data_IF_142631253314
#
_entry.id   IF_142631253314
#
_cell.length_a   1.000
_cell.length_b   1.000
_cell.length_c   1.000
_cell.angle_alpha   90.00
_cell.angle_beta   90.00
_cell.angle_gamma   90.00
#
_symmetry.space_group_name_H-M   'P 1'
#
loop_
_entity.id
_entity.type
_entity.pdbx_description
1 polymer ?
#
# COMPACT_ATOMS: atom_id res chain seq x y z
N UNK A 1 3.15 -13.53 -5.78
CA UNK A 1 2.41 -12.91 -5.18
C UNK A 1 2.27 -13.21 -3.42
N UNK A 2 3.61 -12.32 -2.36
CA UNK A 2 3.16 -12.43 -0.92
C UNK A 2 2.14 -11.33 -0.36
N UNK A 3 1.10 -12.45 0.29
CA UNK A 3 0.16 -10.67 0.97
C UNK A 3 0.46 -10.79 2.06
N UNK A 4 0.37 -9.66 2.83
CA UNK A 4 1.43 -9.57 4.46
C UNK A 4 -0.11 -8.55 5.09
N UNK A 5 -0.71 -9.38 6.10
CA UNK A 5 -1.98 -8.76 6.62
C UNK A 5 -1.26 -7.42 7.83
N UNK A 6 -2.13 -6.42 7.40
CA UNK A 6 -1.40 -5.24 8.68
C UNK A 6 -2.48 -4.92 9.70
N UNK A 7 -3.65 -4.81 9.49
CA UNK A 7 -5.24 -4.49 9.89
C UNK A 7 -6.09 -5.68 9.37
N UNK A 8 -7.23 -5.96 10.19
CA UNK A 8 -8.41 -6.19 9.53
C UNK A 8 -9.07 -5.88 8.23
N UNK A 9 -8.69 -4.53 8.08
CA UNK A 9 -9.00 -3.95 6.46
C UNK A 9 -7.92 -3.53 5.51
N UNK A 10 -6.82 -4.14 5.99
CA UNK A 10 -5.56 -3.20 4.94
C UNK A 10 -4.29 -4.60 5.14
N UNK A 11 -4.35 -5.30 3.46
CA UNK A 11 -3.18 -5.50 3.49
C UNK A 11 -1.78 -5.04 2.45
N UNK A 12 -0.57 -5.51 2.37
CA UNK A 12 0.25 -5.11 1.70
C UNK A 12 1.02 -6.29 0.69
N UNK A 13 1.23 -6.23 -0.11
CA UNK A 13 2.17 -7.46 -1.08
C UNK A 13 2.94 -6.53 -1.95
N UNK A 14 4.16 -7.35 -2.45
CA UNK A 14 5.13 -7.31 -3.56
C UNK A 14 4.28 -7.56 -4.51
N UNK A 15 5.43 -7.15 -5.66
CA UNK A 15 4.36 -6.88 -6.81
C UNK A 15 2.96 -8.19 -7.39
N UNK A 16 2.13 -7.19 -7.64
CA UNK A 16 0.89 -7.46 -8.54
C UNK A 16 0.82 -7.73 -9.75
N UNK A 17 0.42 -9.15 -10.23
CA UNK A 17 -0.10 -9.09 -11.51
C UNK A 17 -0.96 -9.02 -12.42
N UNK A 18 -1.41 -9.32 -13.44
CA UNK A 18 -2.73 -9.52 -13.94
C UNK A 18 -3.34 -10.68 -13.26
N UNK A 19 -2.83 -11.92 -13.36
CA UNK A 19 -3.54 -12.90 -13.19
C UNK A 19 -3.89 -13.44 -11.81
N UNK A 20 -2.97 -12.58 -10.83
CA UNK A 20 -3.32 -12.13 -9.38
C UNK A 20 -4.55 -11.77 -9.26
N UNK A 21 -5.05 -10.63 -9.83
CA UNK A 21 -6.03 -9.69 -9.70
C UNK A 21 -7.75 -10.88 -9.34
N UNK A 22 -7.63 -11.79 -10.11
CA UNK A 22 -9.21 -13.02 -10.45
C UNK A 22 -8.85 -13.18 -8.20
N UNK A 23 -7.83 -13.76 -8.10
CA UNK A 23 -7.30 -14.03 -6.29
C UNK A 23 -7.96 -12.78 -5.75
N UNK A 24 -7.49 -11.83 -6.12
CA UNK A 24 -7.70 -10.93 -5.24
C UNK A 24 -8.61 -9.99 -4.77
N UNK A 25 -9.98 -10.39 -5.90
CA UNK A 25 -10.85 -10.19 -5.98
C UNK A 25 -12.08 -11.81 -5.37
N UNK A 26 -11.49 -12.38 -6.13
CA UNK A 26 -11.93 -13.87 -4.95
C UNK A 26 -11.74 -13.91 -3.49
N UNK A 27 -10.67 -12.96 -2.80
CA UNK A 27 -10.58 -13.00 -1.71
C UNK A 27 -11.14 -11.46 -0.95
N UNK A 28 -12.07 -11.42 -1.86
CA UNK A 28 -12.66 -10.28 -1.18
C UNK A 28 -12.27 -8.69 -1.30
N UNK A 29 -10.97 -8.77 -1.65
CA UNK A 29 -10.09 -7.05 -1.77
C UNK A 29 -10.97 -6.38 -2.84
N UNK A 30 -11.30 -5.36 -2.20
CA UNK A 30 -12.33 -4.07 -2.72
C UNK A 30 -11.95 -2.70 -3.42
N UNK A 31 -9.99 -2.97 -3.26
CA UNK A 31 -8.96 -1.69 -3.64
C UNK A 31 -7.84 -2.11 -3.91
N UNK A 32 -6.96 -1.56 -5.08
CA UNK A 32 -5.68 -1.51 -5.06
C UNK A 32 -4.65 -0.47 -4.93
N UNK A 33 -4.35 -0.32 -3.66
CA UNK A 33 -3.46 0.83 -4.14
C UNK A 33 -1.98 0.61 -5.08
N UNK A 34 -1.67 1.05 -5.54
CA UNK A 34 -0.29 0.56 -6.46
C UNK A 34 0.59 2.21 -5.82
N UNK A 35 2.00 1.26 -5.31
CA UNK A 35 3.06 2.65 -5.10
C UNK A 35 3.92 2.14 -5.68
N UNK A 36 4.02 1.65 -6.89
CA UNK A 36 5.06 1.43 -7.86
C UNK A 36 5.13 2.56 -9.34
N UNK A 37 5.88 3.24 -9.52
CA UNK A 37 5.94 3.79 -10.45
C UNK A 37 6.66 3.21 -11.87
N UNK A 38 6.04 3.20 -12.72
CA UNK A 38 6.14 2.48 -14.30
C UNK A 38 7.58 2.55 -14.56
N UNK A 39 8.17 1.54 -15.61
CA UNK A 39 9.31 1.15 -15.51
C UNK A 39 10.59 1.33 -14.93
N UNK A 40 10.52 0.82 -13.26
CA UNK A 40 11.45 0.45 -12.45
C UNK A 40 12.07 -0.93 -12.89
N UNK A 41 11.32 -1.77 -13.70
CA UNK A 41 12.19 -3.19 -14.20
C UNK A 41 11.70 -4.01 -15.70
N UNK A 42 12.66 -4.46 -16.08
CA UNK A 42 11.88 -5.01 -17.00
C UNK A 42 11.07 -6.34 -17.20
N UNK A 43 9.63 -6.28 -17.99
CA UNK A 43 8.94 -7.51 -17.80
C UNK A 43 7.34 -6.63 -16.77
N UNK A 44 8.10 -5.36 -16.22
CA UNK A 44 7.15 -4.67 -15.37
C UNK A 44 5.71 -4.47 -15.68
N UNK A 45 4.48 -5.17 -15.21
CA UNK A 45 3.54 -4.26 -15.62
C UNK A 45 3.08 -3.19 -15.54
N UNK A 46 2.33 -2.06 -17.04
CA UNK A 46 2.11 -1.13 -16.78
C UNK A 46 1.07 -0.80 -15.64
N UNK A 47 1.14 0.20 -14.99
CA UNK A 47 -0.11 0.75 -14.26
C UNK A 47 -1.20 1.09 -14.54
N UNK A 48 -1.38 1.20 -15.95
CA UNK A 48 -2.55 1.69 -17.08
C UNK A 48 -3.37 -0.06 -16.87
N UNK A 49 -2.61 -0.95 -18.04
CA UNK A 49 -3.20 -2.24 -17.44
C UNK A 49 -3.39 -2.90 -16.87
N UNK A 50 -3.03 -3.06 -15.58
CA UNK A 50 -3.15 -3.50 -14.08
C UNK A 50 -4.75 -2.86 -13.65
N UNK A 51 -4.31 -1.49 -13.90
CA UNK A 51 -5.54 -0.54 -13.21
C UNK A 51 -7.10 -1.35 -14.42
N UNK A 52 -6.81 -1.23 -15.50
CA UNK A 52 -7.78 -1.75 -16.18
C UNK A 52 -8.38 -3.01 -15.94
N UNK A 53 -7.69 -3.70 -15.95
CA UNK A 53 -7.72 -5.25 -15.29
C UNK A 53 -8.31 -5.36 -14.02
N UNK A 54 -8.09 -4.42 -13.07
CA UNK A 54 -8.63 -4.32 -11.67
C UNK A 54 -10.01 -3.69 -11.75
N UNK A 55 -10.64 -2.94 -12.48
CA UNK A 55 -11.59 -2.78 -12.87
C UNK A 55 -12.40 -3.22 -13.22
N UNK A 56 -12.25 -4.04 -14.49
CA UNK A 56 -13.06 -5.18 -15.02
C UNK A 56 -13.28 -6.15 -13.95
N UNK A 57 -12.67 -6.74 -12.84
CA UNK A 57 -13.15 -7.28 -11.75
C UNK A 57 -14.06 -6.45 -10.69
N UNK A 58 -14.21 -5.52 -11.00
CA UNK A 58 -14.89 -4.66 -9.69
C UNK A 58 -13.88 -3.86 -8.67
N UNK A 59 -13.21 -3.96 -8.63
CA UNK A 59 -11.53 -3.27 -7.68
C UNK A 59 -11.99 -1.90 -7.87
N UNK A 60 -11.94 -0.84 -7.30
CA UNK A 60 -10.97 -0.05 -7.28
C UNK A 60 -9.80 0.39 -7.32
N UNK A 61 -9.49 1.30 -7.76
CA UNK A 61 -7.57 1.57 -8.22
C UNK A 61 -7.34 2.72 -8.11
N UNK A 62 -6.20 3.01 -7.10
CA UNK A 62 -5.08 4.06 -6.94
C UNK A 62 -3.91 4.18 -7.36
N UNK A 63 -3.26 4.76 -7.63
CA UNK A 63 -1.92 4.92 -8.09
C UNK A 63 -1.16 5.98 -7.62
N UNK A 64 -0.55 5.99 -6.29
CA UNK A 64 0.43 7.13 -5.90
C UNK A 64 2.08 6.49 -5.65
N UNK A 65 2.72 6.87 -7.01
CA UNK A 65 3.84 6.01 -7.33
C UNK A 65 5.19 6.67 -6.21
N UNK A 66 5.83 5.87 -5.36
CA UNK A 66 6.85 6.48 -4.64
C UNK A 66 8.08 6.16 -5.51
N UNK A 67 8.81 7.20 -6.03
CA UNK A 67 9.96 7.11 -6.69
C UNK A 67 11.52 7.30 -5.67
N UNK A 68 12.40 6.85 -5.67
CA UNK A 68 13.61 7.05 -4.74
C UNK A 68 13.44 7.12 -3.07
N UNK A 69 12.30 6.73 -2.90
CA UNK A 69 12.32 6.22 -1.48
C UNK A 69 11.53 7.35 -0.91
N UNK A 70 11.03 8.52 -1.88
CA UNK A 70 10.98 10.12 -1.42
C UNK A 70 9.10 10.01 -0.88
N UNK A 71 8.92 9.74 0.63
CA UNK A 71 7.46 9.97 1.19
C UNK A 71 7.10 11.53 1.23
N UNK A 72 6.70 11.81 0.07
CA UNK A 72 5.93 13.49 0.48
C UNK A 72 5.16 13.61 0.89
N UNK A 73 4.49 14.55 1.93
CA UNK A 73 3.37 15.06 2.40
C UNK A 73 2.20 14.56 1.89
N UNK A 74 1.95 15.56 0.11
CA UNK A 74 0.90 15.25 -0.77
C UNK A 74 0.87 13.63 -1.20
N UNK A 75 1.66 12.66 -1.02
CA UNK A 75 2.07 11.32 -0.99
C UNK A 75 1.11 10.59 -0.02
N UNK A 76 1.83 11.19 1.17
CA UNK A 76 0.89 10.76 2.73
C UNK A 76 -0.18 11.12 2.55
N UNK A 77 -0.79 12.27 2.21
CA UNK A 77 -2.10 12.59 2.42
C UNK A 77 -3.23 11.75 1.21
N UNK A 78 -2.56 11.37 -0.12
CA UNK A 78 -3.18 10.76 -1.20
C UNK A 78 -3.78 9.97 -0.75
N UNK A 79 -2.49 8.96 0.27
CA UNK A 79 -2.98 7.67 0.75
C UNK A 79 -3.89 7.33 2.01
N UNK A 80 -3.75 8.29 2.74
CA UNK A 80 -4.82 8.70 4.05
C UNK A 80 -5.91 8.77 2.98
N UNK A 81 -6.41 9.47 2.11
CA UNK A 81 -7.70 9.50 1.39
C UNK A 81 -7.96 8.41 0.88
N UNK A 82 -7.12 7.88 0.23
CA UNK A 82 -7.35 6.55 0.02
C UNK A 82 -7.84 5.34 0.64
N UNK A 83 -7.02 5.21 1.66
CA UNK A 83 -7.80 4.56 2.58
C UNK A 83 -8.77 4.96 3.68
N UNK A 84 -9.42 6.31 3.36
CA UNK A 84 -10.89 6.82 3.83
C UNK A 84 -11.63 6.71 3.04
N UNK A 85 -11.30 6.89 2.05
CA UNK A 85 -12.39 6.93 0.47
C UNK A 85 -12.83 5.52 -0.12
N UNK A 86 -11.81 4.79 -0.17
CA UNK A 86 -12.34 3.46 -1.47
C UNK A 86 -12.72 2.47 -0.47
N UNK A 87 -13.44 1.13 -1.22
CA UNK A 87 -14.36 0.19 -0.52
C UNK A 87 -12.74 -0.42 0.07
N UNK A 88 -13.03 -0.94 1.15
CA UNK A 88 -12.68 -1.83 1.91
C UNK A 88 -12.90 -3.59 1.43
N UNK A 89 -11.81 -4.64 1.85
CA UNK A 89 -10.78 -4.47 2.26
C UNK A 89 -9.47 -4.01 1.40
N UNK A 90 -9.06 -3.36 1.68
CA UNK A 90 -7.45 -2.38 0.69
C UNK A 90 -6.68 -3.41 0.76
N UNK A 91 -6.11 -3.71 -0.26
CA UNK A 91 -4.39 -4.17 -0.51
C UNK A 91 -3.71 -2.80 -1.11
N UNK A 92 -2.63 -2.77 -0.63
CA UNK A 92 -1.10 -1.55 -1.28
C UNK A 92 -0.25 -2.30 -1.67
N UNK A 93 0.45 -2.73 -2.94
CA UNK A 93 1.34 -2.90 -3.01
C UNK A 93 2.74 -2.07 -4.02
N UNK A 94 3.57 -3.04 -3.78
CA UNK A 94 4.69 -2.05 -5.07
C UNK A 94 5.45 -3.54 -5.31
N UNK A 95 7.14 -3.41 -5.12
CA UNK A 95 7.86 -3.75 -5.84
C UNK A 95 8.34 -5.47 -4.32
N UNK A 96 8.03 -4.93 -3.72
CA UNK A 96 8.59 -5.81 -2.07
C UNK A 96 7.29 -5.48 -0.84
N UNK A 97 5.99 -4.74 -1.56
CA UNK A 97 5.49 -3.92 -0.42
C UNK A 97 6.04 -2.87 0.74
N UNK A 98 7.42 -2.62 0.85
CA UNK A 98 7.85 -2.11 1.78
C UNK A 98 7.62 -0.09 1.93
N UNK A 99 7.49 -0.11 0.04
CA UNK A 99 6.74 1.51 0.20
C UNK A 99 5.58 1.30 0.69
N UNK A 100 4.38 0.71 0.65
CA UNK A 100 2.96 0.51 0.97
C UNK A 100 2.82 0.47 2.05
N UNK A 101 3.88 -0.47 3.13
CA UNK A 101 3.73 -0.77 4.27
C UNK A 101 4.40 0.90 5.16
N UNK A 102 5.29 1.57 4.22
CA UNK A 102 5.99 2.88 4.67
C UNK A 102 4.98 3.91 4.74
N UNK A 103 3.79 3.95 3.58
CA UNK A 103 2.85 4.93 3.47
C UNK A 103 1.51 4.90 4.41
N UNK A 104 1.56 3.48 4.47
CA UNK A 104 0.04 2.96 5.53
C UNK A 104 0.78 3.37 7.12
N UNK A 105 1.87 3.32 7.61
CA UNK A 105 2.68 3.46 8.63
C UNK A 105 3.15 5.09 9.21
N UNK A 106 3.11 5.89 7.77
CA UNK A 106 3.46 7.96 7.96
C UNK A 106 1.76 8.33 7.56
N UNK A 107 0.93 7.67 6.99
CA UNK A 107 -0.36 8.04 7.46
C UNK A 107 -1.33 7.72 8.51
N UNK A 108 -1.04 6.98 8.93
CA UNK A 108 -1.95 6.06 10.10
C UNK A 108 -2.04 7.50 11.48
N UNK A 109 -3.37 7.30 11.37
CA UNK A 109 -3.11 8.13 12.77
C UNK A 109 -3.60 6.75 14.37
N UNK A 110 -2.79 6.02 14.25
CA UNK A 110 -2.62 5.26 15.50
C UNK A 110 -1.31 5.85 15.92
N UNK A 111 -0.87 5.61 17.66
CA UNK A 111 0.19 5.69 18.24
C UNK A 111 1.65 4.81 17.86
N UNK A 112 2.93 5.39 17.52
CA UNK A 112 3.84 5.55 17.02
C UNK A 112 3.97 3.63 17.02
N UNK A 113 4.22 3.15 18.65
CA UNK A 113 4.63 2.15 19.22
C UNK A 113 3.51 0.88 18.53
N UNK A 114 2.49 1.11 18.07
CA UNK A 114 1.36 0.65 17.37
C UNK A 114 1.13 0.16 16.24
N UNK A 115 1.32 1.32 15.44
CA UNK A 115 1.94 1.15 13.65
C UNK A 115 3.35 0.16 13.76
N UNK A 116 4.41 0.45 14.54
CA UNK A 116 5.94 -0.29 14.63
C UNK A 116 5.14 -1.63 14.75
N UNK A 117 4.37 -1.96 16.14
CA UNK A 117 4.56 -3.16 15.79
C UNK A 117 3.64 -3.61 15.29
N UNK A 118 2.70 -3.51 14.37
CA UNK A 118 1.63 -3.84 13.39
C UNK A 118 2.87 -4.12 11.99
N UNK A 119 3.73 -2.97 11.94
CA UNK A 119 4.46 -3.32 10.97
C UNK A 119 5.41 -4.30 10.55
N UNK A 120 5.71 -4.73 12.16
CA UNK A 120 6.85 -5.81 12.30
C UNK A 120 6.03 -7.09 12.73
N UNK A 121 4.68 -7.26 12.62
CA UNK A 121 4.34 -8.49 12.54
C UNK A 121 3.51 -8.84 11.17
N UNK A 122 3.67 -7.77 10.77
CA UNK A 122 3.13 -7.77 9.49
C UNK A 122 4.67 -8.18 8.02
N UNK A 123 6.08 -8.79 9.21
CA UNK A 123 6.91 -8.62 8.42
C UNK A 123 8.25 -7.56 7.90
N UNK A 124 7.45 -6.94 8.10
CA UNK A 124 8.63 -5.17 8.10
C UNK A 124 9.32 -4.58 9.13
N UNK A 125 10.50 -4.31 9.38
CA UNK A 125 10.68 -3.71 9.69
C UNK A 125 11.35 -1.78 9.41
N UNK A 126 10.06 -1.41 10.05
CA UNK A 126 10.31 0.56 10.02
C UNK A 126 10.80 0.90 11.40
N UNK A 127 11.66 0.01 12.89
CA UNK A 127 11.74 1.41 13.66
C UNK A 127 12.66 2.50 13.32
N UNK A 128 13.60 2.88 12.13
CA UNK A 128 13.84 3.59 11.72
C UNK A 128 12.91 5.11 11.68
N UNK A 129 12.21 4.50 11.71
CA UNK A 129 11.22 5.68 11.33
C UNK A 129 9.85 6.24 12.65
N UNK A 130 10.40 5.39 13.78
CA UNK A 130 9.89 5.70 15.29
C UNK A 130 9.98 7.54 15.41
N UNK A 131 11.13 8.28 15.15
CA UNK A 131 10.92 9.59 15.39
C UNK A 131 10.13 10.43 14.43
N UNK A 132 10.21 9.89 13.52
CA UNK A 132 8.99 10.60 12.74
C UNK A 132 8.21 10.23 12.57
N UNK A 133 7.60 9.02 13.31
CA UNK A 133 6.05 8.64 13.33
C UNK A 133 5.22 9.43 15.14
N UNK A 134 6.57 9.87 15.90
CA UNK A 134 6.08 10.51 16.62
C UNK A 134 6.25 11.94 16.66
N UNK A 135 6.41 12.91 15.80
CA UNK A 135 6.62 13.82 15.13
C UNK A 135 5.50 14.14 14.45
N UNK A 136 4.87 13.10 13.96
CA UNK A 136 3.38 13.44 13.40
C UNK A 136 2.36 13.31 14.44
N UNK A 137 2.93 12.68 15.41
CA UNK A 137 1.46 12.43 16.34
C UNK A 137 1.41 13.78 16.93
N UNK A 138 2.16 14.66 17.28
CA UNK A 138 2.12 16.06 18.27
C UNK A 138 1.54 17.21 17.43
N UNK A 139 1.36 16.85 16.01
CA UNK A 139 0.57 18.35 15.27
C UNK A 139 -0.87 17.85 15.15
#
# INVERSE_FOLDING_TARGET
MDIRQVTSSFAVADQVTEADLATLAGRGIRTLICNRPDGEADGQPSAAQLAAAARELGMAWVWIPISSGQFTEPAIDAFRDALRTQPEPVLAFCRSGTRSITLWALSAALPAGQVLGLASAAGYDLSALAPRLASRQQG
#
